data_IF_040399829637
#
_entry.id   IF_040399829637
#
_cell.length_a   1.000
_cell.length_b   1.000
_cell.length_c   1.000
_cell.angle_alpha   90.00
_cell.angle_beta   90.00
_cell.angle_gamma   90.00
#
_symmetry.space_group_name_H-M   'P 1'
#
loop_
_entity.id
_entity.type
_entity.pdbx_description
1 polymer ?
#
# COMPACT_ATOMS: atom_id res chain seq x y z
N UNK A 1 -0.37 19.21 -22.35
CA UNK A 1 1.30 19.65 -22.88
C UNK A 1 0.75 20.37 -24.07
N UNK A 2 1.26 21.61 -24.27
CA UNK A 2 1.66 22.36 -25.70
C UNK A 2 2.66 21.68 -26.04
N UNK A 3 2.68 20.56 -26.93
CA UNK A 3 3.81 20.91 -27.92
C UNK A 3 3.20 21.41 -29.28
N UNK A 4 4.59 22.42 -29.72
CA UNK A 4 4.03 22.56 -31.01
C UNK A 4 3.88 22.10 -32.02
N UNK A 5 3.24 22.42 -32.76
CA UNK A 5 2.80 21.71 -33.81
C UNK A 5 1.66 20.52 -33.82
N UNK A 6 0.94 20.19 -32.74
CA UNK A 6 -0.47 19.78 -32.70
C UNK A 6 -1.32 20.45 -32.71
N UNK A 7 -2.49 20.31 -33.50
CA UNK A 7 -3.71 20.99 -33.29
C UNK A 7 -4.26 20.40 -31.87
N UNK A 8 -4.53 21.35 -31.74
CA UNK A 8 -4.79 21.78 -29.96
C UNK A 8 -6.48 21.21 -29.85
N UNK A 9 -6.43 20.14 -29.35
CA UNK A 9 -7.67 19.12 -28.85
C UNK A 9 -8.56 19.97 -28.03
N UNK A 10 -8.45 21.23 -27.62
CA UNK A 10 -9.03 22.04 -26.61
C UNK A 10 -10.04 22.69 -28.02
N UNK A 11 -9.48 22.81 -29.00
CA UNK A 11 -9.81 23.51 -29.76
C UNK A 11 -11.05 22.95 -30.99
N UNK A 12 -10.30 21.83 -30.86
CA UNK A 12 -11.58 20.36 -31.82
C UNK A 12 -12.56 20.07 -30.54
N UNK A 13 -12.43 20.34 -29.70
CA UNK A 13 -13.34 19.84 -28.45
C UNK A 13 -14.89 20.83 -28.11
N UNK A 14 -13.84 22.23 -27.88
CA UNK A 14 -15.09 23.39 -27.95
C UNK A 14 -16.64 23.43 -29.02
N UNK A 15 -16.40 23.23 -30.01
CA UNK A 15 -17.51 22.94 -30.26
C UNK A 15 -19.00 22.14 -30.01
N UNK A 16 -18.05 21.09 -29.82
CA UNK A 16 -19.18 19.99 -29.62
C UNK A 16 -19.72 20.17 -28.19
N UNK A 17 -18.42 20.50 -26.77
CA UNK A 17 -18.69 21.01 -25.81
C UNK A 17 -20.45 22.30 -25.74
N UNK A 18 -19.82 23.01 -27.09
CA UNK A 18 -20.86 24.39 -27.09
C UNK A 18 -22.46 23.68 -27.51
N UNK A 19 -22.75 22.74 -28.20
CA UNK A 19 -23.33 22.14 -28.78
C UNK A 19 -24.29 21.28 -28.36
N UNK A 20 -23.67 20.81 -26.45
CA UNK A 20 -23.91 19.69 -26.00
C UNK A 20 -23.64 18.08 -26.21
N UNK A 21 -23.28 17.73 -27.31
CA UNK A 21 -22.73 16.74 -28.06
C UNK A 21 -22.17 16.02 -27.46
N UNK A 22 -20.99 16.54 -26.55
CA UNK A 22 -19.83 15.80 -25.59
C UNK A 22 -20.44 16.13 -24.00
N UNK A 23 -20.14 14.77 -23.61
CA UNK A 23 -20.08 15.19 -21.88
C UNK A 23 -18.36 14.70 -21.65
N UNK A 24 -18.18 15.57 -20.82
CA UNK A 24 -16.56 15.15 -20.59
C UNK A 24 -16.54 15.38 -19.49
N UNK A 25 -15.72 14.84 -18.44
CA UNK A 25 -14.68 15.16 -17.23
C UNK A 25 -13.30 14.99 -17.40
N UNK A 26 -12.70 16.26 -16.70
CA UNK A 26 -11.77 16.15 -16.94
C UNK A 26 -11.21 16.37 -15.45
N UNK A 27 -9.69 15.97 -15.38
CA UNK A 27 -8.90 16.26 -14.28
C UNK A 27 -7.69 16.69 -15.03
N UNK A 28 -7.37 17.55 -13.59
CA UNK A 28 -6.29 18.32 -13.51
C UNK A 28 -5.50 19.14 -12.34
N UNK A 29 -4.68 19.77 -12.86
CA UNK A 29 -3.68 20.76 -10.93
C UNK A 29 -4.54 21.99 -10.79
N UNK A 30 -4.57 22.40 -9.56
CA UNK A 30 -5.33 23.99 -9.53
C UNK A 30 -4.69 24.91 -10.37
N UNK A 31 -3.13 24.44 -10.85
CA UNK A 31 -2.08 25.42 -11.39
C UNK A 31 -2.62 25.14 -12.74
N UNK A 32 -2.55 23.98 -13.03
CA UNK A 32 -2.79 24.17 -14.78
C UNK A 32 -4.21 24.77 -15.15
N UNK A 33 -5.37 24.40 -14.06
CA UNK A 33 -6.51 25.32 -14.27
C UNK A 33 -6.69 26.48 -14.38
N UNK A 34 -5.93 27.35 -13.77
CA UNK A 34 -6.09 28.41 -13.36
C UNK A 34 -4.90 28.86 -15.07
N UNK A 35 -4.02 27.97 -15.18
CA UNK A 35 -3.19 28.69 -16.19
C UNK A 35 -3.85 27.91 -17.90
N UNK A 36 -4.93 27.41 -18.19
CA UNK A 36 -5.12 26.82 -19.39
C UNK A 36 -6.91 26.69 -18.92
N UNK A 37 -7.48 26.32 -17.88
CA UNK A 37 -9.19 26.40 -18.27
C UNK A 37 -9.69 27.94 -17.99
N UNK A 38 -9.17 28.47 -16.63
CA UNK A 38 -9.79 29.87 -16.45
C UNK A 38 -9.22 30.88 -16.95
N UNK A 39 -7.97 30.97 -17.65
CA UNK A 39 -7.89 32.03 -19.04
C UNK A 39 -8.80 31.86 -20.19
N UNK A 40 -9.34 30.77 -20.14
CA UNK A 40 -10.25 30.24 -21.79
C UNK A 40 -11.92 30.72 -21.41
N UNK A 41 -12.48 31.68 -21.49
CA UNK A 41 -13.15 31.66 -21.31
C UNK A 41 -14.60 30.56 -21.92
N UNK A 42 -14.57 30.16 -23.07
CA UNK A 42 -15.08 29.27 -23.68
C UNK A 42 -15.02 28.32 -22.76
N UNK A 43 -14.10 27.47 -22.22
CA UNK A 43 -14.07 26.09 -21.13
C UNK A 43 -14.44 26.67 -20.28
N UNK A 44 -14.14 27.68 -19.30
CA UNK A 44 -14.71 28.04 -18.26
C UNK A 44 -16.30 28.01 -18.38
N UNK A 45 -17.09 28.42 -19.22
CA UNK A 45 -18.01 28.75 -19.49
C UNK A 45 -18.54 27.23 -19.23
N UNK A 46 -18.04 26.08 -19.96
CA UNK A 46 -18.60 24.61 -19.96
C UNK A 46 -18.33 23.50 -19.17
N UNK A 47 -17.70 24.14 -18.07
CA UNK A 47 -16.92 23.16 -17.07
C UNK A 47 -17.09 23.46 -15.64
N UNK A 48 -18.42 22.91 -15.08
CA UNK A 48 -17.92 22.94 -13.43
C UNK A 48 -16.91 22.49 -13.01
N UNK A 49 -16.98 23.56 -11.98
CA UNK A 49 -15.35 23.27 -11.14
C UNK A 49 -15.84 22.14 -10.07
N UNK A 50 -15.20 21.22 -9.84
CA UNK A 50 -15.46 19.90 -8.40
C UNK A 50 -13.84 19.98 -7.90
N UNK A 51 -13.57 20.96 -6.91
CA UNK A 51 -12.29 20.49 -6.10
C UNK A 51 -12.67 19.28 -5.04
N UNK A 52 -11.81 18.44 -5.58
CA UNK A 52 -11.11 17.29 -4.44
C UNK A 52 -9.89 17.86 -3.73
N UNK A 53 -10.41 17.94 -2.62
CA UNK A 53 -9.69 17.76 -1.54
C UNK A 53 -8.75 16.30 -1.02
N UNK A 54 -7.53 16.51 -0.84
CA UNK A 54 -6.92 15.07 0.06
C UNK A 54 -7.51 14.71 1.44
N UNK A 55 -7.94 13.55 1.33
CA UNK A 55 -8.43 12.63 2.60
C UNK A 55 -7.70 13.02 3.65
N UNK A 56 -7.82 12.73 4.93
CA UNK A 56 -7.58 13.24 6.44
C UNK A 56 -7.06 11.75 6.31
N UNK A 57 -6.40 11.75 7.78
CA UNK A 57 -5.43 10.32 8.11
C UNK A 57 -6.85 9.13 8.39
N UNK A 58 -7.96 9.38 8.86
CA UNK A 58 -8.97 8.77 8.91
C UNK A 58 -9.66 7.81 7.95
N UNK A 59 -9.56 8.22 6.77
CA UNK A 59 -10.02 8.42 5.57
C UNK A 59 -8.79 7.53 4.87
N UNK A 60 -7.18 7.84 4.99
CA UNK A 60 -6.61 7.16 4.63
C UNK A 60 -6.21 6.01 5.17
N UNK A 61 -6.12 5.74 5.95
CA UNK A 61 -6.16 4.65 6.63
C UNK A 61 -7.49 3.44 6.24
N UNK A 62 -8.71 3.86 6.17
CA UNK A 62 -9.71 3.13 5.67
C UNK A 62 -9.40 2.35 4.54
N UNK A 63 -8.87 3.71 3.36
CA UNK A 63 -8.29 3.18 2.14
C UNK A 63 -7.73 2.29 1.78
N UNK A 64 -6.33 2.37 2.57
CA UNK A 64 -5.19 1.31 3.12
C UNK A 64 -5.69 0.12 3.28
N UNK A 65 -6.84 0.02 4.32
CA UNK A 65 -7.59 -1.46 4.44
C UNK A 65 -7.98 -1.76 2.91
N UNK A 66 -8.76 -1.44 2.67
CA UNK A 66 -9.23 -1.18 0.97
C UNK A 66 -8.26 -1.96 -0.14
N UNK A 67 -7.00 -1.50 0.11
CA UNK A 67 -5.68 -1.55 -1.21
C UNK A 67 -5.21 -2.86 -0.25
N UNK A 68 -5.01 -3.13 1.41
CA UNK A 68 -4.34 -4.01 1.76
C UNK A 68 -3.92 -5.83 1.31
N UNK A 69 -5.26 -6.18 0.79
CA UNK A 69 -5.35 -7.65 0.32
C UNK A 69 -4.50 -7.58 -1.30
N UNK A 70 -4.99 -6.55 -1.89
CA UNK A 70 -3.79 -6.42 -3.01
C UNK A 70 -2.38 -6.10 -3.38
N UNK A 71 -1.75 -5.55 -2.03
CA UNK A 71 -0.55 -4.94 -2.05
C UNK A 71 0.16 -6.31 -1.42
N UNK A 72 -0.81 -7.58 -0.56
CA UNK A 72 -0.39 -8.46 0.04
C UNK A 72 -0.09 -9.59 -0.95
N UNK A 73 -1.11 -9.85 -2.18
CA UNK A 73 -0.73 -10.60 -3.05
C UNK A 73 0.27 -10.07 -3.95
N UNK A 74 0.19 -8.86 -4.43
CA UNK A 74 1.73 -8.44 -5.44
C UNK A 74 2.94 -8.42 -4.96
N UNK A 75 3.22 -8.21 -3.12
CA UNK A 75 4.56 -8.56 -3.02
C UNK A 75 4.40 -9.47 -2.64
N UNK A 76 3.68 -10.54 -1.98
CA UNK A 76 3.77 -11.78 -1.43
C UNK A 76 4.50 -11.53 -0.06
N UNK A 77 3.76 -10.44 0.97
CA UNK A 77 4.27 -10.08 2.09
C UNK A 77 2.59 -10.46 2.65
N UNK A 78 2.52 -10.27 4.21
CA UNK A 78 1.92 -9.92 5.12
C UNK A 78 1.97 -8.91 5.50
N UNK A 79 0.89 -7.67 5.20
CA UNK A 79 0.64 -6.78 6.01
C UNK A 79 -0.63 -6.65 7.39
N UNK A 80 -0.17 -5.92 8.25
CA UNK A 80 -0.67 -5.70 9.78
C UNK A 80 -1.40 -4.66 9.48
N UNK A 81 -2.22 -4.53 10.39
CA UNK A 81 -3.17 -3.21 10.50
C UNK A 81 -2.83 -1.77 10.91
N UNK A 82 -1.58 -2.30 12.00
CA UNK A 82 -0.82 -1.28 12.78
C UNK A 82 0.22 -0.99 12.07
N UNK A 83 0.39 -1.50 10.77
CA UNK A 83 1.42 -0.51 9.68
C UNK A 83 0.81 0.36 9.01
N UNK A 84 -0.42 -0.21 8.31
CA UNK A 84 -1.08 0.71 7.75
C UNK A 84 -1.45 2.20 8.57
N UNK A 85 -1.94 2.04 9.91
CA UNK A 85 -2.37 2.92 10.71
C UNK A 85 -1.02 3.51 10.84
N UNK A 86 0.09 3.37 10.76
CA UNK A 86 1.59 3.84 11.28
C UNK A 86 1.97 4.59 10.01
N UNK A 87 1.70 3.99 8.61
CA UNK A 87 1.92 4.47 6.99
C UNK A 87 1.08 5.83 6.70
N UNK A 88 -0.48 5.93 7.51
CA UNK A 88 -1.15 7.09 7.46
C UNK A 88 -0.80 8.17 8.23
N UNK A 89 -0.13 7.82 9.34
CA UNK A 89 0.06 8.77 10.64
C UNK A 89 1.29 9.41 10.22
N UNK A 90 2.39 8.50 10.10
CA UNK A 90 3.96 8.99 9.85
C UNK A 90 4.34 9.82 8.42
N UNK A 91 3.36 8.85 7.56
CA UNK A 91 3.75 9.99 5.94
C UNK A 91 2.80 11.17 6.21
N UNK A 92 1.98 11.65 7.18
CA UNK A 92 1.31 12.67 7.12
C UNK A 92 1.58 13.99 7.85
N UNK A 93 2.77 13.12 8.92
CA UNK A 93 3.44 14.00 9.91
C UNK A 93 4.83 14.25 9.28
N UNK A 94 5.46 13.49 8.33
CA UNK A 94 6.85 13.51 8.08
C UNK A 94 7.42 14.01 6.75
N UNK A 95 6.17 13.58 5.64
CA UNK A 95 6.47 13.45 3.98
C UNK A 95 5.73 14.97 3.96
N UNK A 96 5.89 16.73 3.66
CA UNK A 96 5.49 17.07 3.51
C UNK A 96 5.02 17.69 1.70
N UNK A 97 5.66 17.20 0.81
CA UNK A 97 5.71 17.66 -0.46
C UNK A 97 5.14 17.18 -1.40
N UNK A 98 4.28 15.91 -0.69
CA UNK A 98 3.34 14.95 -0.92
C UNK A 98 1.83 15.02 -0.56
N UNK A 99 0.59 15.00 -0.84
CA UNK A 99 -0.73 14.91 -0.35
C UNK A 99 -0.79 13.33 -0.06
N UNK A 100 -1.75 13.09 0.95
CA UNK A 100 -2.48 11.90 1.48
C UNK A 100 -3.60 11.77 0.03
N UNK A 101 -4.14 10.17 -0.45
CA UNK A 101 -3.32 8.89 0.43
C UNK A 101 -2.03 8.45 -0.19
N UNK A 102 -1.82 9.16 -1.36
CA UNK A 102 -0.33 8.74 -2.07
C UNK A 102 0.80 8.63 -1.54
N UNK A 103 0.96 9.15 -0.69
CA UNK A 103 2.30 9.42 0.31
C UNK A 103 2.10 8.00 1.49
N UNK A 104 0.98 7.91 1.94
CA UNK A 104 0.91 6.60 2.79
C UNK A 104 1.29 5.54 1.63
N UNK A 105 0.34 4.97 0.46
CA UNK A 105 0.62 4.54 -0.39
C UNK A 105 1.73 3.84 -0.65
N UNK A 106 2.56 4.56 -1.19
CA UNK A 106 3.80 4.75 -1.07
C UNK A 106 5.00 4.43 -0.45
N UNK A 107 4.68 4.77 1.14
CA UNK A 107 5.25 3.89 1.95
C UNK A 107 4.99 2.62 2.82
N UNK A 108 3.81 2.28 2.13
CA UNK A 108 3.38 0.69 2.13
C UNK A 108 4.09 -0.06 1.71
N UNK A 109 4.06 0.68 -0.24
CA UNK A 109 4.83 0.07 -1.11
C UNK A 109 5.83 0.07 -0.78
N UNK A 110 7.05 0.40 -0.61
CA UNK A 110 8.15 0.39 -0.29
C UNK A 110 8.69 -0.34 0.88
N UNK A 111 7.92 -0.52 1.99
CA UNK A 111 8.44 -0.84 2.57
C UNK A 111 8.19 -2.92 2.46
N UNK A 112 6.57 -2.70 1.67
CA UNK A 112 6.29 -4.20 1.37
C UNK A 112 7.65 -4.87 0.05
N UNK A 113 8.13 -3.78 -0.25
CA UNK A 113 9.57 -3.75 -1.44
C UNK A 113 10.40 -4.78 -0.34
N UNK A 114 10.76 -4.12 0.32
CA UNK A 114 12.09 -3.78 0.96
C UNK A 114 11.88 -5.39 1.81
N UNK A 115 10.84 -5.63 2.48
CA UNK A 115 10.57 -6.69 3.04
C UNK A 115 10.92 -8.24 2.28
N UNK A 116 10.65 -7.74 1.04
CA UNK A 116 10.18 -8.51 -0.14
C UNK A 116 11.65 -9.04 -0.50
N UNK A 117 12.67 -7.88 -0.98
CA UNK A 117 14.08 -8.18 -1.20
C UNK A 117 14.86 -8.65 -0.18
N UNK A 118 14.55 -8.62 0.91
CA UNK A 118 15.36 -9.12 2.52
C UNK A 118 14.26 -10.71 2.15
N UNK A 119 13.56 -10.96 2.06
CA UNK A 119 13.16 -12.27 1.93
C UNK A 119 13.57 -13.25 0.59
N UNK A 120 14.38 -12.46 -0.26
CA UNK A 120 14.45 -12.77 -1.60
C UNK A 120 16.33 -13.33 -1.42
N UNK A 121 16.89 -12.52 -0.49
CA UNK A 121 18.03 -12.70 -0.44
C UNK A 121 18.54 -13.22 0.77
N UNK A 122 17.67 -13.88 1.60
CA UNK A 122 17.67 -14.80 3.08
C UNK A 122 18.31 -16.04 2.38
N UNK A 123 19.85 -16.63 3.15
CA UNK A 123 20.15 -17.98 2.98
C UNK A 123 19.33 -19.30 3.36
N UNK A 124 19.18 -20.23 1.87
CA UNK A 124 18.12 -20.90 1.90
C UNK A 124 17.65 -21.98 3.26
N UNK A 125 18.80 -22.16 4.53
CA UNK A 125 18.66 -22.14 5.27
C UNK A 125 18.15 -21.85 6.29
N UNK A 126 18.12 -20.43 6.49
CA UNK A 126 16.80 -19.88 7.23
C UNK A 126 15.85 -19.19 6.85
N UNK A 127 15.23 -19.79 5.74
CA UNK A 127 14.13 -19.58 5.03
C UNK A 127 13.06 -20.77 5.18
N UNK A 128 13.80 -21.98 5.32
CA UNK A 128 13.62 -23.13 5.45
C UNK A 128 13.14 -23.26 7.18
N UNK A 129 14.01 -22.92 7.96
CA UNK A 129 13.36 -22.41 9.55
C UNK A 129 12.59 -21.44 9.60
N UNK A 130 12.38 -20.47 9.14
CA UNK A 130 11.57 -19.27 9.34
C UNK A 130 10.27 -20.26 9.00
N UNK A 131 9.75 -20.46 7.96
CA UNK A 131 8.62 -21.54 7.43
C UNK A 131 8.34 -22.80 8.36
N UNK A 132 9.57 -23.31 8.41
CA UNK A 132 8.76 -24.26 9.93
C UNK A 132 8.38 -23.65 10.96
N UNK A 133 8.55 -22.84 11.69
CA UNK A 133 8.36 -22.11 12.92
C UNK A 133 6.75 -21.59 12.39
N UNK A 134 6.36 -20.92 11.30
CA UNK A 134 5.06 -20.56 10.57
C UNK A 134 4.00 -21.78 10.63
N UNK A 135 4.34 -23.01 10.19
CA UNK A 135 3.82 -24.15 9.90
C UNK A 135 3.53 -24.61 11.75
N UNK A 136 4.28 -23.96 12.44
CA UNK A 136 4.21 -24.88 13.89
C UNK A 136 3.05 -23.70 14.25
N UNK A 137 3.29 -22.72 14.39
CA UNK A 137 2.62 -21.28 15.01
C UNK A 137 1.02 -21.61 14.15
N UNK A 138 0.76 -22.06 13.12
CA UNK A 138 -0.62 -22.01 12.84
C UNK A 138 -1.34 -23.37 13.56
N UNK A 139 -0.27 -24.32 13.70
CA UNK A 139 -0.42 -25.06 14.16
C UNK A 139 -0.77 -25.48 15.59
N UNK A 140 -0.18 -24.65 16.32
CA UNK A 140 -0.63 -24.32 17.95
C UNK A 140 -2.12 -23.68 17.87
N UNK A 141 -1.69 -22.43 16.58
CA UNK A 141 -3.63 -21.39 17.19
C UNK A 141 -4.44 -22.21 16.45
N UNK A 142 -4.35 -23.49 15.73
CA UNK A 142 -5.66 -24.67 16.18
C UNK A 142 -6.17 -25.44 17.40
N UNK A 143 -5.01 -25.68 17.32
CA UNK A 143 -4.70 -26.56 19.11
C UNK A 143 -5.13 -25.36 20.19
N UNK A 144 -5.18 -24.88 19.92
CA UNK A 144 -5.18 -23.63 21.01
C UNK A 144 -7.09 -23.80 21.31
N UNK A 145 -7.75 -24.28 20.09
CA UNK A 145 -9.18 -24.15 19.84
C UNK A 145 -9.92 -25.39 20.22
N UNK A 146 -9.22 -26.46 21.10
CA UNK A 146 -9.49 -27.78 21.07
C UNK A 146 -9.35 -27.77 22.88
N UNK A 147 -10.35 -28.68 23.35
CA UNK A 147 -10.16 -28.52 24.63
C UNK A 147 -9.78 -30.58 25.48
N UNK A 148 -9.34 -31.00 24.75
CA UNK A 148 -9.21 -32.69 24.80
C UNK A 148 -7.63 -32.35 25.08
N UNK A 149 -7.25 -33.51 26.64
CA UNK A 149 -6.00 -34.26 26.95
C UNK A 149 -5.01 -33.98 25.86
N UNK A 150 -5.36 -34.72 25.12
CA UNK A 150 -4.16 -34.68 23.49
C UNK A 150 -3.83 -33.71 23.10
N UNK A 151 -4.79 -32.54 22.97
CA UNK A 151 -4.04 -31.41 22.30
C UNK A 151 -3.53 -30.74 23.34
N UNK A 152 -3.91 -31.03 24.68
CA UNK A 152 -2.72 -30.20 25.42
C UNK A 152 -1.48 -30.26 25.78
N UNK A 153 -1.35 -31.88 25.69
CA UNK A 153 -0.19 -32.16 25.60
C UNK A 153 0.62 -31.77 24.50
N UNK A 154 -0.22 -31.93 23.46
CA UNK A 154 0.68 -31.45 21.85
C UNK A 154 1.04 -30.00 22.17
N UNK A 155 0.08 -29.33 22.63
CA UNK A 155 0.41 -27.91 22.39
C UNK A 155 1.70 -27.64 23.33
N UNK A 156 1.91 -28.28 24.83
CA UNK A 156 2.96 -28.24 24.90
C UNK A 156 4.21 -28.63 24.56
N UNK A 157 3.81 -29.46 23.63
CA UNK A 157 5.48 -30.00 22.64
C UNK A 157 5.93 -29.04 21.90
N UNK A 158 4.59 -28.57 20.84
CA UNK A 158 4.72 -27.62 19.89
C UNK A 158 5.28 -26.42 20.31
N UNK A 159 4.67 -25.99 21.34
CA UNK A 159 5.41 -24.40 22.32
C UNK A 159 6.68 -24.73 22.25
N UNK A 160 7.44 -25.77 22.90
CA UNK A 160 8.73 -26.13 23.72
C UNK A 160 9.35 -25.69 21.46
N UNK A 161 9.36 -26.56 20.92
CA UNK A 161 9.66 -26.94 19.41
C UNK A 161 9.68 -25.77 19.19
N UNK A 162 8.41 -24.48 19.05
CA UNK A 162 8.55 -23.23 18.89
C UNK A 162 9.94 -22.27 18.75
N UNK A 163 10.16 -22.41 20.38
CA UNK A 163 10.99 -21.92 20.92
C UNK A 163 12.66 -21.97 20.63
N UNK A 164 12.48 -23.69 20.84
CA UNK A 164 13.77 -23.56 20.29
C UNK A 164 13.89 -23.46 18.89
N UNK A 165 13.30 -23.37 18.11
CA UNK A 165 13.41 -22.93 16.31
C UNK A 165 13.76 -21.68 16.26
N UNK A 166 13.18 -20.54 16.75
CA UNK A 166 13.34 -19.39 17.33
C UNK A 166 14.45 -18.87 17.65
N UNK A 167 14.84 -19.61 18.57
CA UNK A 167 16.61 -19.26 19.19
C UNK A 167 17.07 -19.71 18.19
N UNK A 168 16.82 -20.59 17.17
CA UNK A 168 17.84 -20.95 16.33
C UNK A 168 18.01 -20.07 15.28
N UNK A 169 16.80 -19.33 15.06
CA UNK A 169 16.65 -18.36 13.82
C UNK A 169 17.20 -17.36 14.64
N UNK A 170 16.98 -16.90 15.55
CA UNK A 170 17.61 -15.40 15.76
C UNK A 170 19.45 -15.56 15.65
N UNK A 171 20.13 -16.56 16.31
CA UNK A 171 21.25 -17.08 15.88
C UNK A 171 21.72 -16.54 14.59
N UNK A 172 21.00 -17.64 13.64
CA UNK A 172 21.50 -17.36 12.67
C UNK A 172 21.00 -16.15 11.64
N UNK A 173 20.19 -15.32 11.79
CA UNK A 173 19.58 -14.09 11.74
C UNK A 173 20.53 -12.90 12.04
N UNK A 174 20.92 -13.43 12.99
CA UNK A 174 22.72 -12.05 13.39
C UNK A 174 23.70 -12.30 13.01
N UNK A 175 24.02 -13.57 12.83
CA UNK A 175 25.28 -14.42 11.80
C UNK A 175 25.11 -13.58 10.62
N UNK A 176 23.56 -13.74 9.73
CA UNK A 176 23.80 -12.98 8.36
C UNK A 176 23.89 -11.40 8.23
N UNK A 177 22.90 -11.37 8.88
CA UNK A 177 23.18 -9.71 9.22
C UNK A 177 24.72 -8.97 9.56
N UNK A 178 25.89 -10.04 10.01
CA UNK A 178 26.56 -9.46 10.48
C UNK A 178 28.02 -9.93 9.14
N UNK A 179 27.47 -10.74 8.68
CA UNK A 179 28.22 -11.19 7.44
C UNK A 179 27.83 -9.93 6.02
#
# INVERSE_FOLDING_TARGET
GKAEGAMDAGNLLKPMLARGELHCIGATTLDEYRLHIEKDAALERRFQSVLVEQPNVEDTISILRGLKERYEVHHGVRIQDNALVSAAVLSDRYISDRFLPDKAIDLVDEACASIRIEMDSMPEELDALTRRIMQLEIEEAAMMQETDDASKTRLETLRKEVADLKEQETAQRQQWQNE
#
